data_IF_133121775498
#
_entry.id   IF_133121775498
#
_cell.length_a   1.000
_cell.length_b   1.000
_cell.length_c   1.000
_cell.angle_alpha   90.00
_cell.angle_beta   90.00
_cell.angle_gamma   90.00
#
_symmetry.space_group_name_H-M   'P 1'
#
loop_
_entity.id
_entity.type
_entity.pdbx_description
1 polymer ?
#
# COMPACT_ATOMS: atom_id res chain seq x y z
N UNK A 1 14.26 5.04 10.74
CA UNK A 1 14.48 6.15 10.05
C UNK A 1 13.84 6.21 9.22
N UNK A 2 12.93 7.43 8.78
CA UNK A 2 12.19 8.02 7.62
C UNK A 2 13.48 8.18 6.49
N UNK A 3 13.58 7.33 5.19
CA UNK A 3 14.31 7.15 3.90
C UNK A 3 15.32 8.24 3.57
N UNK A 4 13.95 9.27 3.07
CA UNK A 4 14.63 10.57 3.15
C UNK A 4 15.69 11.47 4.07
N UNK A 5 15.48 10.96 5.55
CA UNK A 5 16.53 11.75 6.45
C UNK A 5 17.74 10.67 6.01
N UNK A 6 17.53 9.81 6.01
CA UNK A 6 18.54 8.66 5.58
C UNK A 6 20.10 9.13 4.37
N UNK A 7 18.96 9.26 3.59
CA UNK A 7 19.32 10.05 2.30
C UNK A 7 20.29 11.68 2.08
N UNK A 8 19.44 11.87 2.68
CA UNK A 8 19.72 13.52 3.60
C UNK A 8 21.61 13.35 4.32
N UNK A 9 21.13 12.61 5.04
CA UNK A 9 22.82 12.41 5.65
C UNK A 9 23.63 11.57 4.66
N UNK A 10 23.55 10.71 3.91
CA UNK A 10 24.78 10.03 3.01
C UNK A 10 25.22 11.14 2.03
N UNK A 11 23.91 12.29 1.67
CA UNK A 11 24.42 13.45 0.87
C UNK A 11 25.36 14.35 1.18
N UNK A 12 25.31 14.38 2.81
CA UNK A 12 25.99 15.24 3.84
C UNK A 12 27.29 14.54 3.74
N UNK A 13 27.44 13.22 3.91
CA UNK A 13 28.72 12.56 4.41
C UNK A 13 29.51 12.39 3.27
N UNK A 14 28.88 12.46 1.94
CA UNK A 14 29.44 11.85 0.67
C UNK A 14 30.02 12.97 0.01
N UNK A 15 29.36 14.26 0.32
CA UNK A 15 30.26 15.60 0.19
C UNK A 15 30.89 16.67 1.07
N UNK A 16 31.53 15.29 1.91
CA UNK A 16 32.52 15.47 3.05
C UNK A 16 32.21 16.88 3.95
N UNK A 17 31.14 17.17 3.88
CA UNK A 17 30.49 18.27 5.01
C UNK A 17 29.81 17.56 6.31
N UNK A 18 30.06 18.28 7.17
CA UNK A 18 28.97 17.76 8.57
C UNK A 18 27.49 18.82 8.72
N UNK A 19 26.57 17.88 9.37
CA UNK A 19 25.31 18.83 9.20
C UNK A 19 25.40 20.33 9.67
N UNK A 20 26.41 20.68 10.73
CA UNK A 20 26.65 21.79 11.00
C UNK A 20 27.03 22.49 9.95
N UNK A 21 27.77 22.26 9.23
CA UNK A 21 28.43 23.65 7.85
C UNK A 21 27.26 23.30 6.97
N UNK A 22 26.74 22.30 6.50
CA UNK A 22 25.24 22.47 5.36
C UNK A 22 24.03 23.62 6.27
N UNK A 23 23.85 22.91 7.05
CA UNK A 23 23.17 24.30 8.01
C UNK A 23 23.53 25.50 7.67
N UNK A 24 24.74 26.28 8.26
CA UNK A 24 25.35 26.84 8.13
C UNK A 24 24.97 27.77 6.62
N UNK A 25 25.40 27.27 6.03
CA UNK A 25 25.80 27.11 4.76
C UNK A 25 24.47 27.56 3.40
N UNK A 26 23.38 26.74 4.12
CA UNK A 26 22.18 27.00 3.59
C UNK A 26 21.26 28.12 4.07
N UNK A 27 21.87 28.20 5.32
CA UNK A 27 21.08 29.55 6.55
C UNK A 27 19.38 28.94 7.30
N UNK A 28 19.89 27.78 7.75
CA UNK A 28 18.85 26.91 8.74
C UNK A 28 19.13 26.77 9.62
N UNK A 29 18.12 26.85 11.09
CA UNK A 29 19.19 26.08 12.47
C UNK A 29 19.44 24.56 12.02
N UNK A 30 20.69 24.29 12.79
CA UNK A 30 20.76 22.69 12.78
C UNK A 30 19.76 22.06 13.42
N UNK A 31 19.35 22.60 14.38
CA UNK A 31 18.49 21.71 14.89
C UNK A 31 17.24 21.09 13.85
N UNK A 32 16.76 22.10 12.85
CA UNK A 32 15.61 22.22 11.96
C UNK A 32 16.12 20.87 10.91
N UNK A 33 17.26 21.02 10.97
CA UNK A 33 18.23 19.48 9.52
C UNK A 33 18.72 18.58 10.94
N UNK A 34 18.68 18.37 11.49
CA UNK A 34 18.77 17.32 12.59
C UNK A 34 17.56 16.43 12.77
N UNK A 35 16.30 17.52 12.98
CA UNK A 35 14.99 16.52 13.31
C UNK A 35 14.36 15.70 12.08
N UNK A 36 14.78 16.19 11.04
CA UNK A 36 14.66 15.89 9.76
C UNK A 36 15.23 14.73 9.22
N UNK A 37 16.41 14.58 9.33
CA UNK A 37 17.61 13.57 9.53
C UNK A 37 16.90 12.36 10.32
N UNK A 38 16.89 12.53 11.47
CA UNK A 38 16.50 11.65 12.57
C UNK A 38 15.00 11.52 12.47
N UNK A 39 13.95 12.00 11.26
CA UNK A 39 12.58 11.40 11.19
C UNK A 39 11.69 11.65 12.28
N UNK A 40 12.32 13.00 12.99
CA UNK A 40 11.19 13.55 13.41
C UNK A 40 10.66 14.74 13.53
N UNK A 41 10.44 14.60 12.18
CA UNK A 41 10.22 16.03 11.19
C UNK A 41 10.09 15.70 9.74
N UNK A 42 8.84 15.81 9.44
CA UNK A 42 8.91 16.00 7.67
C UNK A 42 9.77 17.30 7.00
N UNK A 43 10.69 17.19 6.04
CA UNK A 43 10.86 18.10 5.36
C UNK A 43 9.77 19.23 4.63
N UNK A 44 10.45 20.45 5.07
CA UNK A 44 9.22 21.38 4.22
C UNK A 44 9.87 21.71 3.11
N UNK A 45 9.08 22.33 2.44
CA UNK A 45 9.12 22.70 0.47
C UNK A 45 10.50 23.75 1.12
N UNK A 46 10.77 24.49 2.21
CA UNK A 46 11.70 25.92 1.64
C UNK A 46 13.26 25.02 2.14
N UNK A 47 13.36 23.93 3.23
CA UNK A 47 14.56 23.03 3.53
C UNK A 47 14.78 22.18 2.34
N UNK A 48 14.07 21.87 1.56
CA UNK A 48 14.18 20.80 0.37
C UNK A 48 14.38 21.95 -0.79
N UNK A 49 13.90 22.72 -1.25
CA UNK A 49 14.76 23.38 -2.36
C UNK A 49 16.42 24.13 -1.92
N UNK A 50 16.40 24.43 -0.34
CA UNK A 50 17.85 25.13 -0.12
C UNK A 50 18.51 23.55 -0.22
N UNK A 51 18.58 22.67 0.39
CA UNK A 51 19.00 21.27 0.23
C UNK A 51 19.29 20.81 -0.91
N UNK A 52 18.53 20.86 -2.06
CA UNK A 52 18.49 20.33 -3.61
C UNK A 52 19.61 21.50 -4.17
N UNK A 53 19.65 22.94 -4.02
CA UNK A 53 20.55 24.11 -4.40
C UNK A 53 22.03 24.06 -3.75
N UNK A 54 21.72 23.09 -2.61
CA UNK A 54 23.46 23.32 -2.11
C UNK A 54 24.12 22.03 -2.65
N UNK A 55 23.26 20.57 -3.04
CA UNK A 55 23.60 19.36 -3.35
C UNK A 55 23.45 19.43 -4.77
N UNK A 56 23.34 20.56 -5.73
CA UNK A 56 22.99 20.37 -6.81
C UNK A 56 22.05 19.16 -7.39
N UNK A 57 21.00 19.01 -6.58
CA UNK A 57 20.22 18.05 -7.10
C UNK A 57 18.96 19.09 -8.01
N UNK A 58 17.97 17.65 -8.49
CA UNK A 58 16.80 17.86 -9.34
C UNK A 58 15.97 18.59 -8.39
N UNK A 59 15.46 19.96 -8.66
CA UNK A 59 14.08 20.39 -7.94
C UNK A 59 12.70 19.50 -7.81
N UNK A 60 12.57 19.37 -6.30
CA UNK A 60 11.20 18.51 -5.69
C UNK A 60 12.01 17.37 -5.69
N UNK A 61 13.18 17.00 -6.48
CA UNK A 61 13.77 15.16 -5.65
C UNK A 61 13.45 15.28 -4.12
N UNK A 62 13.77 15.43 -3.39
CA UNK A 62 13.86 14.93 -2.38
C UNK A 62 12.24 15.18 -1.53
N UNK A 63 11.36 16.09 -2.08
CA UNK A 63 10.25 15.82 -1.56
C UNK A 63 9.21 15.20 -2.39
N UNK A 64 9.46 14.87 -3.48
CA UNK A 64 8.94 13.46 -4.32
C UNK A 64 9.59 12.04 -3.15
N UNK A 65 10.56 11.98 -2.76
CA UNK A 65 11.27 10.91 -2.40
C UNK A 65 10.27 10.87 -0.64
N UNK A 66 10.21 11.80 -0.06
CA UNK A 66 9.85 11.92 1.19
C UNK A 66 8.27 11.84 1.04
N UNK A 67 7.64 11.97 0.01
CA UNK A 67 6.19 11.64 -0.44
C UNK A 67 6.13 9.98 -0.64
N UNK A 68 7.02 9.11 -1.77
CA UNK A 68 7.35 7.83 -1.71
C UNK A 68 7.43 7.33 -0.43
N UNK A 69 8.05 7.71 0.23
CA UNK A 69 7.98 6.71 1.77
C UNK A 69 6.59 7.36 3.00
N UNK A 70 6.31 8.46 2.52
CA UNK A 70 4.79 8.41 3.22
C UNK A 70 3.72 7.87 2.79
N UNK A 71 3.87 7.84 1.51
CA UNK A 71 2.58 6.70 1.22
C UNK A 71 2.93 5.32 1.56
N UNK A 72 4.47 5.20 1.11
CA UNK A 72 4.64 3.51 1.36
C UNK A 72 4.12 3.06 3.16
N UNK A 73 4.55 4.25 4.05
CA UNK A 73 4.53 3.74 5.14
C UNK A 73 2.75 4.00 5.92
N UNK A 74 2.20 4.45 4.86
CA UNK A 74 0.87 4.38 5.27
C UNK A 74 0.21 3.52 4.77
N UNK A 75 0.39 2.94 3.67
CA UNK A 75 -0.04 1.57 2.97
C UNK A 75 0.26 0.36 4.23
N UNK A 76 1.11 0.16 4.47
CA UNK A 76 1.95 -0.57 5.48
C UNK A 76 0.95 -0.45 6.78
N UNK A 77 1.12 0.50 7.55
CA UNK A 77 0.02 0.59 8.39
C UNK A 77 -1.48 -0.05 8.41
N UNK A 78 -2.02 0.95 7.11
CA UNK A 78 -3.19 0.18 6.79
C UNK A 78 -3.35 -0.93 6.37
N UNK A 79 -2.36 -1.84 6.08
CA UNK A 79 -2.12 -3.38 5.40
C UNK A 79 -2.11 -3.94 7.06
N UNK A 80 -1.68 -3.58 7.90
CA UNK A 80 -1.24 -4.47 9.38
C UNK A 80 -2.65 -4.03 10.02
N UNK A 81 -3.34 -2.67 9.56
CA UNK A 81 -4.23 -2.70 10.55
C UNK A 81 -5.57 -3.20 10.05
N UNK A 82 -5.76 -4.01 8.53
CA UNK A 82 -6.62 -4.77 8.17
C UNK A 82 -6.01 -6.37 8.43
N UNK A 83 -5.09 -6.89 8.66
CA UNK A 83 -4.79 -8.37 9.34
C UNK A 83 -5.24 -8.20 10.64
N UNK A 84 -4.69 -7.31 11.58
CA UNK A 84 -5.47 -7.14 12.91
C UNK A 84 -6.52 -7.15 12.66
N UNK A 85 -7.27 -6.66 11.77
CA UNK A 85 -9.20 -6.94 12.60
C UNK A 85 -9.32 -8.55 11.98
N UNK A 86 -8.91 -8.73 10.62
CA UNK A 86 -8.63 -10.30 10.31
C UNK A 86 -8.42 -11.51 11.08
N UNK A 87 -7.45 -11.25 12.20
CA UNK A 87 -7.45 -11.57 13.53
C UNK A 87 -8.51 -11.37 13.77
N UNK A 88 -8.72 -10.47 14.73
CA UNK A 88 -10.13 -10.61 15.34
C UNK A 88 -11.06 -10.84 15.47
N UNK A 89 -11.61 -11.53 14.19
CA UNK A 89 -13.02 -12.14 13.81
C UNK A 89 -12.15 -13.66 13.27
N UNK A 90 -10.82 -14.14 13.72
CA UNK A 90 -10.32 -15.80 13.59
C UNK A 90 -10.36 -16.00 11.95
N UNK A 91 -10.57 -14.99 11.08
CA UNK A 91 -10.24 -15.52 9.42
C UNK A 91 -9.43 -16.21 9.14
N UNK A 92 -8.37 -16.62 10.08
CA UNK A 92 -7.15 -16.89 9.56
C UNK A 92 -6.82 -18.59 10.60
N UNK A 93 -7.95 -18.95 10.68
CA UNK A 93 -8.10 -20.03 12.12
C UNK A 93 -7.25 -21.92 11.54
N UNK A 94 -6.99 -21.30 10.40
CA UNK A 94 -6.78 -22.76 9.43
C UNK A 94 -5.33 -22.80 9.90
N UNK A 95 -4.13 -21.69 9.93
CA UNK A 95 -3.24 -21.08 9.91
C UNK A 95 -2.79 -21.31 11.37
N UNK A 96 -1.17 -22.12 11.83
CA UNK A 96 -0.82 -22.36 12.93
C UNK A 96 0.08 -21.45 13.67
N UNK A 97 0.76 -20.41 12.98
CA UNK A 97 0.97 -19.03 13.37
C UNK A 97 0.78 -18.22 12.10
N UNK A 98 0.16 -17.11 12.36
CA UNK A 98 -0.02 -16.13 10.95
C UNK A 98 1.11 -14.94 11.25
N UNK A 99 2.03 -14.82 10.87
CA UNK A 99 2.66 -13.70 11.11
C UNK A 99 2.37 -12.92 10.37
N UNK A 100 2.06 -11.21 10.40
CA UNK A 100 1.97 -10.42 9.83
C UNK A 100 2.29 -9.58 8.81
N UNK A 101 3.22 -9.99 8.57
CA UNK A 101 4.46 -10.44 7.21
C UNK A 101 4.41 -11.07 5.88
N UNK A 102 3.86 -12.55 6.53
CA UNK A 102 3.82 -13.71 5.72
C UNK A 102 2.48 -13.40 5.27
N UNK A 103 1.51 -12.79 4.89
CA UNK A 103 0.19 -12.79 4.25
C UNK A 103 0.42 -12.47 2.84
N UNK A 104 0.27 -13.26 1.63
CA UNK A 104 -0.17 -12.84 0.52
C UNK A 104 -1.06 -12.03 0.11
N UNK A 105 -0.73 -10.68 -0.66
CA UNK A 105 -1.55 -9.97 -1.33
C UNK A 105 -2.84 -10.28 -1.55
N UNK A 106 -2.90 -11.28 -2.27
CA UNK A 106 -4.46 -11.87 -2.55
C UNK A 106 -5.18 -12.64 -1.73
N UNK A 107 -4.54 -13.24 -0.75
CA UNK A 107 -5.05 -13.74 0.64
C UNK A 107 -5.39 -12.59 1.80
N UNK A 108 -4.82 -11.96 1.12
CA UNK A 108 -5.18 -10.51 2.73
C UNK A 108 -6.94 -9.79 1.78
N UNK A 109 -6.90 -9.88 0.70
CA UNK A 109 -7.27 -8.93 -0.24
C UNK A 109 -9.07 -9.82 -0.06
N UNK A 110 -8.91 -11.33 -0.15
CA UNK A 110 -10.08 -12.34 -0.03
C UNK A 110 -10.25 -12.38 1.24
N UNK A 111 -9.64 -12.47 1.77
CA UNK A 111 -10.14 -12.62 3.43
C UNK A 111 -10.95 -11.36 3.62
N UNK A 112 -10.04 -9.94 3.67
CA UNK A 112 -11.49 -8.71 3.91
C UNK A 112 -12.37 -8.76 2.84
N UNK A 113 -12.71 -9.16 1.67
CA UNK A 113 -13.82 -9.22 1.14
C UNK A 113 -14.74 -10.17 1.83
N UNK A 114 -14.57 -11.50 2.36
CA UNK A 114 -15.95 -12.09 2.65
C UNK A 114 -15.75 -12.30 4.48
N UNK A 115 -14.70 -11.43 5.20
CA UNK A 115 -15.04 -11.65 6.73
C UNK A 115 -15.46 -9.86 7.02
N UNK A 116 -14.63 -8.60 6.61
CA UNK A 116 -14.91 -7.64 6.79
C UNK A 116 -15.53 -6.76 6.35
N UNK A 117 -16.33 -5.11 7.14
CA UNK A 117 -17.19 -4.66 6.39
C UNK A 117 -17.01 -3.78 5.17
N UNK A 118 -17.95 -2.76 4.97
CA UNK A 118 -17.52 -1.90 3.80
C UNK A 118 -16.61 -1.12 4.06
N UNK A 119 -15.94 -0.47 5.19
CA UNK A 119 -15.07 0.39 5.52
C UNK A 119 -13.50 -0.05 5.23
N UNK A 120 -13.69 -1.27 5.76
CA UNK A 120 -12.61 -2.22 5.48
C UNK A 120 -11.93 -2.26 4.04
N UNK A 121 -13.25 -2.69 3.50
CA UNK A 121 -13.49 -3.06 1.94
C UNK A 121 -12.71 -1.75 1.32
N UNK A 122 -13.04 -0.48 1.62
CA UNK A 122 -12.85 0.78 0.85
C UNK A 122 -11.53 0.79 1.56
N UNK A 123 -10.06 0.47 2.49
CA UNK A 123 -9.39 0.44 2.76
C UNK A 123 -8.44 -0.01 1.61
N UNK A 124 -8.84 -1.54 1.26
CA UNK A 124 -8.32 -2.03 0.42
C UNK A 124 -7.68 -1.27 -0.92
N UNK A 125 -8.91 -0.36 -1.29
CA UNK A 125 -8.65 0.73 -3.07
C UNK A 125 -7.80 1.73 -2.44
N UNK A 126 -7.36 1.99 -1.08
CA UNK A 126 -6.31 2.86 -0.89
C UNK A 126 -4.63 2.24 -0.76
N UNK A 127 -4.68 0.68 -0.58
CA UNK A 127 -3.87 -0.28 -0.37
C UNK A 127 -3.18 -0.27 -1.81
N UNK A 128 -4.03 -1.15 -2.82
CA UNK A 128 -4.02 -1.72 -3.72
C UNK A 128 -4.98 -0.92 -5.23
N UNK A 129 -4.33 -1.44 -6.49
CA UNK A 129 -5.11 -0.43 -7.45
C UNK A 129 -6.02 -1.40 -7.58
N UNK A 130 -7.00 -0.60 -8.32
CA UNK A 130 -8.84 -0.92 -8.89
C UNK A 130 -8.46 -2.30 -9.38
N UNK A 131 -7.48 -2.35 -10.30
CA UNK A 131 -7.17 -3.49 -11.57
C UNK A 131 -7.16 -4.27 -10.92
N UNK A 132 -5.79 -4.47 -9.79
CA UNK A 132 -5.76 -5.86 -9.10
C UNK A 132 -6.44 -6.19 -8.18
N UNK A 133 -7.24 -5.65 -7.52
CA UNK A 133 -8.17 -6.13 -6.33
C UNK A 133 -9.41 -6.84 -7.29
N UNK A 134 -9.84 -6.03 -9.04
CA UNK A 134 -10.54 -6.91 -9.43
C UNK A 134 -9.75 -8.32 -9.92
N UNK A 135 -8.62 -8.54 -10.41
CA UNK A 135 -7.89 -9.73 -10.74
C UNK A 135 -8.15 -10.31 -9.73
N UNK A 136 -7.72 -10.56 -8.60
CA UNK A 136 -7.52 -11.65 -7.29
C UNK A 136 -8.94 -11.53 -7.15
N UNK A 137 -10.11 -11.32 -6.82
CA UNK A 137 -11.90 -11.04 -6.85
C UNK A 137 -12.23 -12.39 -8.35
N UNK A 138 -11.67 -11.82 -9.21
CA UNK A 138 -11.64 -12.67 -10.85
C UNK A 138 -11.83 -13.81 -10.54
N UNK A 139 -10.25 -14.03 -9.87
CA UNK A 139 -9.67 -15.40 -10.07
C UNK A 139 -9.93 -16.51 -8.60
N UNK A 140 -10.07 -15.72 -7.47
CA UNK A 140 -10.56 -16.49 -6.24
C UNK A 140 -11.85 -16.08 -5.98
N UNK A 141 -12.61 -15.05 -5.84
CA UNK A 141 -13.95 -16.01 -5.08
C UNK A 141 -14.68 -15.47 -6.80
N UNK A 142 -14.60 -14.65 -7.53
CA UNK A 142 -15.87 -15.03 -8.57
C UNK A 142 -15.92 -16.46 -9.17
N UNK A 143 -15.38 -16.82 -9.32
CA UNK A 143 -15.16 -18.39 -9.71
C UNK A 143 -15.90 -19.81 -8.25
N UNK A 144 -16.50 -19.07 -7.27
CA UNK A 144 -16.91 -20.19 -6.08
C UNK A 144 -18.27 -20.37 -6.40
N UNK A 145 -18.83 -20.54 -7.54
CA UNK A 145 -20.27 -20.90 -7.69
C UNK A 145 -21.28 -20.18 -6.58
N UNK A 146 -22.14 -20.81 -6.07
CA UNK A 146 -23.36 -20.83 -5.60
C UNK A 146 -22.80 -20.23 -3.81
N UNK A 147 -21.59 -20.84 -3.39
CA UNK A 147 -21.15 -20.55 -2.09
C UNK A 147 -20.88 -19.14 -2.07
N UNK A 148 -20.47 -18.33 -2.50
CA UNK A 148 -20.11 -16.58 -2.46
C UNK A 148 -21.11 -15.93 -3.10
N UNK A 149 -21.95 -16.32 -4.15
CA UNK A 149 -22.70 -15.60 -5.02
C UNK A 149 -23.48 -14.50 -5.04
N UNK A 150 -24.29 -14.31 -4.06
CA UNK A 150 -24.78 -13.31 -3.01
C UNK A 150 -23.86 -11.84 -2.89
N UNK A 151 -22.62 -12.41 -2.17
CA UNK A 151 -21.22 -11.59 -1.94
C UNK A 151 -20.68 -11.33 -3.15
N UNK A 152 -20.43 -12.00 -4.26
CA UNK A 152 -19.93 -11.53 -5.20
C UNK A 152 -20.75 -10.96 -6.15
N UNK A 153 -22.28 -10.54 -6.35
CA UNK A 153 -22.92 -9.90 -6.90
C UNK A 153 -22.83 -8.39 -6.02
N UNK A 154 -22.79 -8.13 -4.58
CA UNK A 154 -22.90 -7.54 -4.12
C UNK A 154 -21.42 -6.74 -4.45
N UNK A 155 -20.32 -7.45 -4.71
CA UNK A 155 -18.82 -6.71 -4.70
C UNK A 155 -18.93 -6.44 -6.42
N UNK A 156 -19.38 -6.86 -7.42
CA UNK A 156 -19.55 -6.71 -9.10
C UNK A 156 -20.56 -5.42 -9.03
N UNK A 157 -21.37 -5.36 -8.16
CA UNK A 157 -22.12 -4.25 -8.33
C UNK A 157 -21.38 -2.79 -7.29
N UNK A 158 -21.46 -3.23 -6.41
CA UNK A 158 -21.06 -1.87 -5.23
C UNK A 158 -19.37 -1.26 -5.78
N UNK A 159 -18.65 -2.47 -5.90
CA UNK A 159 -16.86 -2.08 -6.08
C UNK A 159 -16.45 -2.06 -7.95
N UNK A 160 -17.13 -2.48 -8.45
CA UNK A 160 -16.80 -2.89 -10.08
C UNK A 160 -17.66 -2.23 -11.04
N UNK A 161 -18.71 -1.75 -10.86
CA UNK A 161 -19.90 -0.97 -11.78
C UNK A 161 -20.51 -2.01 -12.70
N UNK A 162 -20.46 -3.26 -12.63
CA UNK A 162 -20.77 -4.33 -13.11
C UNK A 162 -22.34 -4.50 -13.57
N UNK A 163 -22.50 -3.70 -14.47
CA UNK A 163 -24.27 -3.56 -14.81
C UNK A 163 -25.19 -5.01 -14.37
N UNK A 164 -24.89 -5.66 -15.15
CA UNK A 164 -25.38 -7.42 -14.95
C UNK A 164 -24.58 -8.53 -13.90
N UNK A 165 -24.69 -8.13 -12.77
CA UNK A 165 -23.61 -8.99 -11.99
C UNK A 165 -23.94 -10.25 -11.63
N UNK A 166 -25.39 -11.01 -12.07
CA UNK A 166 -25.11 -12.45 -12.21
C UNK A 166 -25.15 -13.00 -13.47
N UNK A 167 -25.37 -12.02 -14.57
CA UNK A 167 -25.00 -12.87 -15.72
C UNK A 167 -23.54 -13.19 -16.08
N UNK A 168 -22.80 -11.71 -15.52
CA UNK A 168 -21.24 -12.02 -15.96
C UNK A 168 -20.71 -13.35 -14.71
N UNK A 169 -21.19 -12.96 -13.58
CA UNK A 169 -20.59 -14.18 -12.65
C UNK A 169 -20.93 -15.50 -13.41
N UNK A 170 -22.50 -15.97 -13.94
CA UNK A 170 -22.24 -17.37 -15.08
C UNK A 170 -21.79 -17.10 -15.60
N UNK A 171 -20.81 -16.21 -16.37
CA UNK A 171 -20.22 -16.38 -17.46
C UNK A 171 -19.15 -16.56 -17.06
N UNK A 172 -18.29 -16.05 -16.28
CA UNK A 172 -17.11 -16.21 -15.74
C UNK A 172 -16.68 -17.54 -15.21
N UNK A 173 -17.55 -18.00 -14.22
CA UNK A 173 -17.69 -19.43 -13.98
C UNK A 173 -17.78 -20.74 -14.75
N UNK A 174 -18.37 -20.12 -15.76
CA UNK A 174 -18.42 -21.48 -17.07
C UNK A 174 -17.06 -20.81 -18.01
N UNK A 175 -16.30 -20.30 -17.76
CA UNK A 175 -15.15 -19.78 -18.66
C UNK A 175 -14.37 -20.78 -17.77
N UNK A 176 -14.34 -20.55 -16.52
CA UNK A 176 -13.36 -21.51 -15.88
C UNK A 176 -13.10 -23.01 -15.82
N UNK A 177 -14.53 -23.16 -15.78
CA UNK A 177 -15.18 -24.89 -15.65
C UNK A 177 -14.44 -25.45 -16.92
N UNK A 178 -14.85 -24.53 -18.04
CA UNK A 178 -13.70 -24.92 -19.78
C UNK A 178 -12.81 -25.10 -19.86
N UNK A 179 -12.09 -24.06 -19.06
CA UNK A 179 -10.40 -24.66 -18.86
C UNK A 179 -10.17 -25.73 -18.04
N UNK A 180 -10.68 -25.55 -16.84
CA UNK A 180 -10.22 -27.29 -16.13
C UNK A 180 -10.87 -28.50 -16.67
N UNK A 181 -11.70 -28.40 -17.54
CA UNK A 181 -11.97 -29.63 -18.49
C UNK A 181 -10.85 -29.58 -19.80
N UNK A 182 -10.57 -28.18 -20.24
CA UNK A 182 -9.57 -28.74 -21.56
C UNK A 182 -8.67 -29.14 -21.20
N UNK A 183 -7.89 -28.98 -19.93
CA UNK A 183 -6.50 -28.84 -19.32
C UNK A 183 -6.86 -29.83 -18.48
N UNK A 184 -7.34 -31.12 -18.40
CA UNK A 184 -7.78 -32.40 -17.57
C UNK A 184 -7.71 -33.12 -18.62
#
# INVERSE_FOLDING_TARGET
>A
MNSVGQHIDSLIKNGGYSQSEVAREIGVPRQSLSYVIAGHRDLSLRLALKLESFFNLQEGELLKKQTEDNVRNYKIKLRNDLVKRLLEVNAFWSYTAVSTEDIPDEELIEKVFIHLDMADISRLFEIYQRNYIRKVWKEKMAIQGDYLFNLNVMIALYYFHIKRPEKYLRQIEREHLKKIVEYA
#
